data_IF_874339899665
#
_entry.id   IF_874339899665
#
_cell.length_a   1.000
_cell.length_b   1.000
_cell.length_c   1.000
_cell.angle_alpha   90.00
_cell.angle_beta   90.00
_cell.angle_gamma   90.00
#
_symmetry.space_group_name_H-M   'P 1'
#
loop_
_entity.id
_entity.type
_entity.pdbx_description
1 polymer ?
#
# COMPACT_ATOMS: atom_id res chain seq x y z
N UNK A 1 -36.26 -17.53 -15.79
CA UNK A 1 -35.43 -16.29 -16.35
C UNK A 1 -34.11 -16.43 -15.89
N UNK A 2 -33.07 -15.48 -16.70
CA UNK A 2 -31.83 -15.71 -16.47
C UNK A 2 -31.03 -15.24 -16.07
N UNK A 3 -29.85 -16.97 -15.23
CA UNK A 3 -28.97 -16.72 -14.96
C UNK A 3 -27.86 -15.77 -15.31
N UNK A 4 -27.61 -14.56 -14.94
CA UNK A 4 -26.63 -13.68 -15.29
C UNK A 4 -25.31 -12.55 -14.34
N UNK A 5 -25.39 -12.78 -12.95
CA UNK A 5 -24.56 -12.47 -12.05
C UNK A 5 -23.44 -13.31 -11.69
N UNK A 6 -23.90 -14.33 -11.48
CA UNK A 6 -23.12 -15.02 -11.01
C UNK A 6 -21.20 -15.18 -11.45
N UNK A 7 -20.97 -14.74 -12.81
CA UNK A 7 -19.94 -14.93 -13.76
C UNK A 7 -18.96 -13.68 -13.46
N UNK A 8 -19.75 -12.72 -13.01
CA UNK A 8 -18.62 -11.32 -13.39
C UNK A 8 -17.51 -11.26 -12.01
N UNK A 9 -17.95 -11.99 -10.64
CA UNK A 9 -16.69 -11.69 -9.41
C UNK A 9 -16.06 -13.01 -10.14
N UNK A 10 -16.14 -13.77 -10.34
CA UNK A 10 -15.40 -15.42 -10.68
C UNK A 10 -14.30 -14.31 -11.46
N UNK A 11 -14.82 -14.07 -12.38
CA UNK A 11 -13.65 -13.63 -13.86
C UNK A 11 -12.70 -12.28 -13.28
N UNK A 12 -13.22 -11.82 -12.12
CA UNK A 12 -11.96 -10.32 -11.65
C UNK A 12 -11.05 -11.05 -10.55
N UNK A 13 -11.77 -12.18 -9.71
CA UNK A 13 -10.92 -12.46 -8.84
C UNK A 13 -9.58 -13.72 -9.66
N UNK A 14 -10.22 -14.23 -10.36
CA UNK A 14 -9.53 -15.42 -11.63
C UNK A 14 -7.94 -14.23 -11.90
N UNK A 15 -8.73 -13.02 -12.34
CA UNK A 15 -7.55 -12.47 -13.31
C UNK A 15 -6.67 -11.43 -12.44
N UNK A 16 -7.37 -11.41 -11.20
CA UNK A 16 -6.20 -10.81 -9.53
C UNK A 16 -5.14 -11.92 -9.53
N UNK A 17 -5.59 -13.11 -9.14
CA UNK A 17 -5.20 -14.37 -8.76
C UNK A 17 -4.23 -15.09 -9.81
N UNK A 18 -4.35 -14.39 -10.87
CA UNK A 18 -3.14 -15.26 -12.32
C UNK A 18 -2.33 -14.30 -12.28
N UNK A 19 -3.05 -13.01 -12.06
CA UNK A 19 -1.50 -11.54 -12.38
C UNK A 19 -0.30 -12.15 -10.92
N UNK A 20 -0.97 -12.65 -10.05
CA UNK A 20 0.14 -12.78 -8.69
C UNK A 20 1.19 -14.00 -9.06
N UNK A 21 0.59 -15.07 -10.19
CA UNK A 21 0.99 -16.48 -9.83
C UNK A 21 1.89 -16.30 -11.49
N UNK A 22 1.34 -15.74 -12.70
CA UNK A 22 2.03 -15.51 -13.89
C UNK A 22 3.12 -14.74 -13.64
N UNK A 23 3.06 -13.68 -12.60
CA UNK A 23 4.59 -12.53 -12.63
C UNK A 23 5.59 -13.54 -12.23
N UNK A 24 5.17 -14.23 -10.99
CA UNK A 24 6.31 -15.18 -10.25
C UNK A 24 6.54 -16.21 -10.85
N UNK A 25 6.00 -16.97 -11.90
CA UNK A 25 6.37 -18.40 -12.75
C UNK A 25 7.04 -17.70 -13.89
N UNK A 26 7.09 -17.15 -14.40
CA UNK A 26 7.45 -16.29 -15.68
C UNK A 26 8.94 -15.60 -15.31
N UNK A 27 9.20 -14.99 -14.30
CA UNK A 27 10.57 -15.07 -13.64
C UNK A 27 11.44 -15.96 -13.17
N UNK A 28 10.67 -17.18 -12.64
CA UNK A 28 11.66 -18.20 -12.32
C UNK A 28 11.77 -18.86 -13.68
N UNK A 29 11.01 -18.99 -14.65
CA UNK A 29 11.57 -19.82 -16.02
C UNK A 29 12.32 -18.68 -16.88
N UNK A 30 12.88 -17.70 -16.69
CA UNK A 30 13.40 -16.36 -16.76
C UNK A 30 14.85 -17.01 -16.24
N UNK A 31 15.14 -17.27 -15.16
CA UNK A 31 16.22 -18.10 -14.30
C UNK A 31 16.76 -16.83 -13.92
N UNK A 32 16.13 -15.58 -13.31
CA UNK A 32 16.63 -14.06 -13.15
C UNK A 32 16.74 -14.24 -11.71
N UNK A 33 17.24 -13.68 -10.54
CA UNK A 33 17.65 -13.64 -9.25
C UNK A 33 16.76 -12.33 -9.12
N UNK A 34 16.12 -12.67 -7.63
CA UNK A 34 15.61 -11.45 -6.68
C UNK A 34 16.10 -10.23 -6.96
N UNK A 35 17.47 -10.15 -6.61
CA UNK A 35 18.10 -9.20 -7.22
C UNK A 35 17.57 -8.12 -8.82
N UNK A 36 17.56 -8.86 -9.54
CA UNK A 36 17.14 -8.37 -11.27
C UNK A 36 15.92 -8.43 -11.21
N UNK A 37 15.20 -8.72 -10.47
CA UNK A 37 13.59 -8.23 -10.95
C UNK A 37 13.25 -6.31 -10.00
N UNK A 38 13.69 -5.92 -8.99
CA UNK A 38 13.60 -4.89 -8.69
C UNK A 38 14.74 -3.91 -10.04
N UNK A 39 15.22 -3.90 -10.75
CA UNK A 39 15.82 -3.45 -12.09
C UNK A 39 15.16 -3.50 -13.19
N UNK A 40 14.03 -4.62 -13.42
CA UNK A 40 13.10 -4.94 -14.65
C UNK A 40 11.99 -3.92 -14.45
N UNK A 41 11.38 -4.29 -12.82
CA UNK A 41 10.28 -3.13 -12.24
C UNK A 41 10.39 -1.49 -12.89
N UNK A 42 11.64 -1.15 -12.83
CA UNK A 42 12.05 -0.22 -13.04
C UNK A 42 12.04 0.09 -14.30
N UNK A 43 12.82 -0.58 -15.02
CA UNK A 43 12.61 -0.96 -16.21
C UNK A 43 11.76 -1.07 -17.29
N UNK A 44 10.46 -1.54 -16.63
CA UNK A 44 9.30 -1.85 -17.23
C UNK A 44 8.77 -0.52 -16.81
N UNK A 45 8.15 -0.27 -16.25
CA UNK A 45 7.38 1.19 -16.03
C UNK A 45 7.96 2.56 -16.97
N UNK A 46 9.47 2.84 -17.04
CA UNK A 46 9.99 3.19 -17.90
C UNK A 46 9.93 3.32 -19.49
N UNK A 47 10.19 1.83 -19.39
CA UNK A 47 10.02 1.41 -21.01
C UNK A 47 8.17 1.64 -21.58
N UNK A 48 7.51 1.27 -20.71
CA UNK A 48 6.82 1.68 -21.16
C UNK A 48 5.92 3.58 -21.15
N UNK A 49 6.31 4.45 -20.48
CA UNK A 49 6.54 5.40 -20.66
C UNK A 49 7.02 6.31 -21.91
N UNK A 50 8.21 5.64 -21.86
CA UNK A 50 9.39 5.89 -22.99
C UNK A 50 8.67 5.77 -24.21
N UNK A 51 7.85 4.39 -24.56
CA UNK A 51 7.40 4.20 -25.87
C UNK A 51 5.80 5.46 -26.35
N UNK A 52 5.30 5.52 -25.02
CA UNK A 52 4.18 6.64 -25.39
C UNK A 52 4.46 8.02 -25.35
N UNK A 53 5.80 8.04 -25.22
CA UNK A 53 6.96 9.86 -25.25
C UNK A 53 6.86 9.92 -26.71
N UNK A 54 7.51 8.98 -27.52
CA UNK A 54 7.93 8.87 -28.83
C UNK A 54 6.63 9.46 -29.87
N UNK A 55 5.75 9.07 -29.49
CA UNK A 55 4.38 10.09 -29.66
C UNK A 55 3.81 11.36 -29.30
N UNK A 56 4.48 11.78 -28.16
CA UNK A 56 3.95 13.06 -27.71
C UNK A 56 5.28 14.17 -27.71
N UNK A 57 7.01 13.42 -27.90
CA UNK A 57 7.74 14.76 -28.10
C UNK A 57 7.53 15.24 -26.74
N UNK A 58 7.42 15.89 -25.80
CA UNK A 58 6.97 16.32 -24.95
C UNK A 58 7.88 16.07 -23.79
N UNK A 59 8.30 15.15 -22.57
CA UNK A 59 8.97 14.52 -21.59
C UNK A 59 10.60 14.39 -22.29
N UNK A 60 11.53 14.79 -21.56
CA UNK A 60 12.89 14.57 -21.52
C UNK A 60 13.41 13.83 -20.26
N UNK A 61 13.08 14.04 -19.07
CA UNK A 61 12.92 13.21 -18.33
C UNK A 61 12.06 12.28 -17.41
N UNK A 62 12.45 11.31 -16.63
CA UNK A 62 11.35 10.61 -16.11
C UNK A 62 11.93 10.50 -14.68
N UNK A 63 11.08 10.87 -13.73
CA UNK A 63 10.87 10.62 -12.29
C UNK A 63 9.98 9.93 -11.41
N UNK A 64 10.51 9.98 -10.27
CA UNK A 64 9.26 9.74 -8.93
C UNK A 64 8.85 10.77 -8.06
N UNK A 65 7.60 10.76 -8.08
CA UNK A 65 7.25 11.87 -6.70
C UNK A 65 7.02 11.51 -5.81
N UNK A 66 7.74 11.96 -4.64
CA UNK A 66 8.52 11.98 -3.76
C UNK A 66 7.51 12.50 -2.75
N UNK A 67 7.21 13.97 -2.72
CA UNK A 67 6.42 14.46 -2.12
C UNK A 67 5.25 15.55 -2.57
N UNK A 68 4.43 15.93 -2.16
CA UNK A 68 3.87 17.07 -2.55
C UNK A 68 3.96 18.65 -1.40
N UNK A 69 4.26 19.93 -1.76
CA UNK A 69 4.16 21.02 -1.04
C UNK A 69 3.74 21.93 -1.63
N UNK A 70 2.29 22.31 -1.06
CA UNK A 70 1.30 23.35 -1.63
C UNK A 70 0.52 22.88 -3.25
N UNK A 71 1.34 24.04 -4.05
CA UNK A 71 1.04 23.58 -5.60
C UNK A 71 2.27 23.11 -6.36
N UNK A 72 3.37 22.40 -5.29
CA UNK A 72 4.44 21.95 -6.27
C UNK A 72 4.55 20.49 -5.79
N UNK A 73 5.36 20.04 -7.02
CA UNK A 73 5.43 18.71 -6.88
C UNK A 73 7.31 18.78 -6.26
N UNK A 74 7.61 17.28 -5.79
CA UNK A 74 9.10 16.93 -5.57
C UNK A 74 9.43 16.05 -6.20
N UNK A 75 10.13 15.81 -7.53
CA UNK A 75 10.32 14.52 -8.19
C UNK A 75 11.65 14.35 -8.51
N UNK A 76 12.18 13.19 -8.08
CA UNK A 76 13.57 12.43 -7.68
C UNK A 76 13.50 11.80 -9.29
N UNK A 77 14.66 12.38 -10.76
CA UNK A 77 15.06 11.58 -11.29
C UNK A 77 15.50 9.97 -11.30
N UNK A 78 15.05 8.95 -11.85
CA UNK A 78 15.51 7.78 -12.03
C UNK A 78 17.04 7.80 -12.12
N UNK A 79 17.88 8.86 -12.37
CA UNK A 79 19.34 8.56 -12.49
C UNK A 79 20.20 9.72 -12.11
N UNK A 80 19.36 10.34 -10.88
CA UNK A 80 20.22 11.23 -10.25
C UNK A 80 19.37 11.21 -8.65
N UNK A 81 20.24 11.55 -7.90
CA UNK A 81 19.88 11.58 -6.18
C UNK A 81 19.20 12.86 -5.97
N UNK A 82 19.28 14.22 -6.64
CA UNK A 82 18.55 15.22 -7.10
C UNK A 82 16.98 15.42 -6.92
N UNK A 83 16.59 16.35 -6.18
CA UNK A 83 15.09 16.80 -6.03
C UNK A 83 14.85 18.27 -6.89
N UNK A 84 13.85 17.51 -7.66
CA UNK A 84 13.71 18.88 -8.64
C UNK A 84 12.36 19.24 -8.12
N UNK A 85 12.16 20.60 -7.71
CA UNK A 85 10.76 20.77 -8.03
C UNK A 85 9.74 21.75 -8.80
N UNK A 86 8.92 20.65 -8.96
CA UNK A 86 7.86 20.61 -9.72
C UNK A 86 6.74 21.20 -10.30
N UNK A 87 6.09 21.92 -11.02
CA UNK A 87 5.00 22.37 -11.43
C UNK A 87 4.52 21.22 -12.29
N UNK A 88 2.65 21.03 -12.08
CA UNK A 88 1.90 20.51 -13.05
C UNK A 88 1.53 21.33 -14.45
N UNK A 89 1.99 21.17 -15.52
CA UNK A 89 1.72 21.76 -16.41
C UNK A 89 -0.17 21.90 -16.67
N UNK A 90 -0.80 22.86 -17.04
CA UNK A 90 -2.45 23.12 -17.41
C UNK A 90 -2.87 22.22 -18.14
N UNK A 91 -2.21 21.41 -19.37
CA UNK A 91 -2.77 20.63 -20.08
C UNK A 91 -1.84 19.12 -20.13
N UNK A 92 -2.20 18.70 -18.33
CA UNK A 92 -1.38 17.48 -17.81
C UNK A 92 -3.20 16.80 -17.71
N UNK A 93 -3.21 16.30 -18.59
CA UNK A 93 -4.60 14.95 -18.60
C UNK A 93 -4.07 13.48 -17.59
N UNK A 94 -5.20 13.29 -16.98
CA UNK A 94 -4.58 12.15 -16.56
C UNK A 94 -5.34 10.51 -17.44
N UNK A 95 -4.76 9.47 -17.48
CA UNK A 95 -5.61 8.48 -17.49
C UNK A 95 -6.36 7.78 -16.73
N UNK A 96 -6.77 8.73 -15.64
CA UNK A 96 -7.70 8.06 -14.62
C UNK A 96 -8.73 9.12 -14.79
N UNK A 97 -9.45 9.16 -14.72
CA UNK A 97 -11.07 10.43 -15.47
C UNK A 97 -11.51 10.85 -13.80
N UNK A 98 -11.74 9.81 -13.12
CA UNK A 98 -12.47 9.73 -11.85
C UNK A 98 -11.39 9.45 -10.59
N UNK A 99 -10.11 9.98 -10.76
CA UNK A 99 -8.95 9.89 -9.87
C UNK A 99 -8.37 10.74 -9.79
N UNK A 100 -7.61 10.98 -8.43
CA UNK A 100 -6.36 12.22 -8.41
C UNK A 100 -5.30 12.20 -9.87
N UNK A 101 -5.25 13.62 -10.61
CA UNK A 101 -4.47 13.79 -11.06
C UNK A 101 -3.15 12.97 -11.12
N UNK A 102 -2.56 13.87 -9.84
CA UNK A 102 -1.19 13.02 -9.56
C UNK A 102 -1.66 13.27 -7.91
N UNK A 103 -0.27 12.13 -7.56
CA UNK A 103 -0.43 11.63 -6.62
C UNK A 103 1.53 11.44 -6.35
N UNK A 104 1.54 11.06 -4.97
CA UNK A 104 3.06 10.55 -3.99
C UNK A 104 2.86 9.17 -4.66
N UNK A 105 4.53 8.84 -5.35
CA UNK A 105 4.84 7.99 -5.52
C UNK A 105 4.69 7.76 -7.33
N UNK A 106 3.87 8.13 -8.14
CA UNK A 106 3.58 8.60 -9.59
C UNK A 106 4.75 9.08 -10.33
N UNK A 107 5.22 8.08 -11.04
CA UNK A 107 6.45 7.97 -12.26
C UNK A 107 5.48 8.62 -13.37
N UNK A 108 6.53 10.09 -13.45
CA UNK A 108 6.32 11.06 -14.09
C UNK A 108 7.13 11.64 -15.15
N UNK A 109 6.82 12.20 -16.72
CA UNK A 109 8.05 12.48 -17.32
C UNK A 109 7.34 14.29 -17.00
N UNK A 110 8.93 14.79 -17.34
CA UNK A 110 9.00 16.46 -16.78
C UNK A 110 10.20 16.81 -17.77
N UNK A 111 10.32 18.17 -17.76
CA UNK A 111 11.08 18.99 -18.19
C UNK A 111 11.63 20.36 -17.33
N UNK A 112 13.31 20.08 -17.61
CA UNK A 112 13.61 21.30 -16.65
C UNK A 112 13.46 22.43 -17.11
N UNK A 113 12.94 23.23 -16.55
CA UNK A 113 13.42 24.94 -16.52
C UNK A 113 14.41 25.45 -15.97
N UNK A 114 15.04 25.90 -16.50
CA UNK A 114 16.44 26.95 -16.08
C UNK A 114 15.86 28.21 -15.69
N UNK A 115 16.31 28.48 -14.36
CA UNK A 115 15.88 29.46 -14.05
C UNK A 115 17.20 30.27 -13.38
N UNK A 116 17.41 31.54 -13.61
CA UNK A 116 19.02 32.28 -12.97
C UNK A 116 19.27 32.53 -11.81
N UNK A 117 18.65 31.55 -10.81
CA UNK A 117 19.03 31.52 -9.52
C UNK A 117 18.44 30.07 -8.73
N UNK A 118 19.88 29.39 -8.87
CA UNK A 118 19.84 28.11 -8.19
C UNK A 118 19.22 27.24 -7.96
N UNK A 119 17.69 27.00 -8.11
CA UNK A 119 16.78 26.00 -7.76
C UNK A 119 16.25 25.33 -9.31
N UNK A 120 16.63 24.20 -9.00
CA UNK A 120 16.23 23.40 -9.30
C UNK A 120 14.77 22.97 -9.99
N UNK A 121 13.73 23.75 -11.17
CA UNK A 121 12.19 23.82 -11.36
C UNK A 121 12.27 22.62 -12.31
N UNK A 122 11.20 22.27 -12.40
CA UNK A 122 10.50 21.15 -13.57
C UNK A 122 9.04 21.53 -13.82
N UNK A 123 8.74 20.94 -14.79
CA UNK A 123 7.48 21.05 -15.32
C UNK A 123 6.45 19.39 -15.71
N UNK A 124 6.11 19.05 -14.85
CA UNK A 124 5.39 17.47 -15.11
C UNK A 124 4.57 17.84 -16.22
N UNK A 125 5.07 17.26 -17.44
CA UNK A 125 3.89 17.08 -18.56
C UNK A 125 3.29 15.83 -19.22
N UNK A 126 3.53 14.63 -18.65
CA UNK A 126 3.30 13.29 -18.29
C UNK A 126 2.71 12.77 -16.86
N UNK A 127 1.96 12.07 -16.77
CA UNK A 127 1.93 10.61 -15.55
C UNK A 127 1.62 9.44 -16.36
N UNK A 128 2.67 8.35 -15.21
CA UNK A 128 2.44 7.28 -15.90
C UNK A 128 0.98 6.48 -15.48
N UNK A 129 1.39 4.90 -15.78
CA UNK A 129 0.50 4.40 -15.09
C UNK A 129 0.84 3.89 -13.91
N UNK A 130 -0.57 3.65 -13.03
CA UNK A 130 -0.26 3.25 -11.75
C UNK A 130 -0.34 1.73 -11.88
N UNK A 131 0.84 1.13 -11.05
CA UNK A 131 0.56 -0.39 -11.20
C UNK A 131 -0.19 -0.82 -10.12
N UNK A 132 0.10 -0.06 -9.12
CA UNK A 132 -0.34 -0.43 -7.16
C UNK A 132 -0.59 1.34 -7.23
N UNK A 133 -1.94 0.80 -5.80
CA UNK A 133 -1.97 2.51 -5.51
C UNK A 133 -2.45 2.16 -3.89
N UNK A 134 -2.81 3.27 -2.88
CA UNK A 134 -3.68 2.66 -1.93
C UNK A 134 -4.26 4.22 -1.90
N UNK A 135 -5.80 4.15 -1.87
CA UNK A 135 -6.77 4.80 -1.99
C UNK A 135 -7.53 5.06 -0.57
N UNK A 136 -8.44 6.03 -0.85
CA UNK A 136 -9.51 6.34 -0.10
C UNK A 136 -10.41 7.18 -0.42
N UNK A 137 -11.70 6.56 0.05
CA UNK A 137 -13.12 7.22 -0.50
C UNK A 137 -12.62 9.25 -0.17
N UNK A 138 -13.12 9.94 -1.69
CA UNK A 138 -12.73 11.30 -1.52
C UNK A 138 -13.90 12.04 -0.42
N UNK A 139 -13.44 12.98 0.17
CA UNK A 139 -14.84 14.12 0.82
C UNK A 139 -15.15 14.84 -0.34
N UNK A 140 -16.98 14.64 -0.20
CA UNK A 140 -17.78 15.30 -0.96
C UNK A 140 -18.58 14.40 -1.79
N UNK A 141 -19.86 15.41 -2.66
CA UNK A 141 -21.04 15.14 -3.25
C UNK A 141 -20.51 14.01 -3.75
N UNK A 142 -19.80 13.87 -4.72
CA UNK A 142 -19.59 12.65 -5.72
C UNK A 142 -18.35 11.79 -4.87
N UNK A 143 -18.61 10.48 -4.68
CA UNK A 143 -17.38 9.38 -4.12
C UNK A 143 -16.33 9.45 -5.21
N UNK A 144 -15.43 10.40 -5.09
CA UNK A 144 -14.19 9.95 -6.19
C UNK A 144 -13.30 9.83 -5.55
N UNK A 145 -12.33 8.42 -5.88
CA UNK A 145 -10.80 7.75 -5.54
C UNK A 145 -9.92 9.22 -5.20
N UNK A 146 -9.45 9.07 -4.25
CA UNK A 146 -8.32 9.73 -3.74
C UNK A 146 -7.07 9.08 -3.89
N UNK A 147 -6.52 8.93 -4.34
CA UNK A 147 -5.05 7.62 -4.13
C UNK A 147 -4.44 8.65 -3.39
N UNK A 148 -4.10 8.30 -2.36
CA UNK A 148 -3.10 8.21 -1.24
C UNK A 148 -1.51 8.27 -2.01
N UNK A 149 -1.28 7.26 -2.15
CA UNK A 149 0.29 7.01 -2.70
C UNK A 149 -0.36 5.95 -3.68
N UNK A 150 0.49 6.30 -4.92
CA UNK A 150 0.81 5.38 -6.00
C UNK A 150 2.25 4.25 -6.12
N UNK A 151 2.21 3.87 -7.01
CA UNK A 151 3.61 2.46 -7.14
C UNK A 151 4.15 1.99 -5.94
N UNK A 152 3.82 2.23 -4.72
CA UNK A 152 4.68 1.08 -4.27
C UNK A 152 4.30 -0.23 -3.77
N UNK A 153 5.21 -1.03 -3.70
CA UNK A 153 5.75 -2.34 -3.79
C UNK A 153 4.73 -3.17 -2.36
N UNK A 154 4.47 -2.35 -1.46
CA UNK A 154 3.94 -3.43 -0.29
C UNK A 154 3.58 -1.91 0.86
N UNK A 155 2.79 -2.81 1.67
CA UNK A 155 1.97 -1.88 3.08
C UNK A 155 2.78 -2.60 4.72
N UNK A 156 3.49 -1.70 5.13
CA UNK A 156 3.44 -2.04 6.66
C UNK A 156 2.70 -2.07 7.51
N UNK A 157 1.69 -2.75 7.41
CA UNK A 157 1.30 -2.52 8.75
C UNK A 157 1.56 -2.71 9.84
N UNK A 158 1.77 -1.35 10.82
CA UNK A 158 2.46 -1.64 11.95
C UNK A 158 1.67 -1.43 13.24
N UNK A 159 1.36 -2.32 14.05
CA UNK A 159 0.78 -2.28 15.22
C UNK A 159 1.73 -2.21 16.57
N UNK A 160 0.85 -2.52 17.76
CA UNK A 160 1.64 -2.70 18.98
C UNK A 160 1.73 -3.76 19.84
N UNK A 161 2.27 -4.36 20.51
CA UNK A 161 2.10 -5.81 21.29
C UNK A 161 1.06 -4.96 22.72
N UNK A 162 1.44 -3.36 22.96
CA UNK A 162 0.91 -2.98 24.14
C UNK A 162 0.91 -1.55 24.04
N UNK A 163 -0.11 -1.11 24.62
CA UNK A 163 -0.11 0.51 24.60
C UNK A 163 0.43 1.33 23.05
N UNK A 164 -0.98 1.25 22.47
CA UNK A 164 -2.47 0.37 22.48
C UNK A 164 -2.23 -0.58 22.16
N UNK A 165 -3.03 -1.99 22.40
CA UNK A 165 -2.91 -3.47 22.49
C UNK A 165 -3.30 -3.93 20.57
N UNK A 166 -2.70 -4.37 19.28
CA UNK A 166 -2.82 -4.39 18.44
C UNK A 166 -4.16 -4.81 18.71
N UNK A 167 -5.39 -4.45 17.31
CA UNK A 167 -6.51 -4.52 16.96
C UNK A 167 -6.62 -5.85 15.75
N UNK A 168 -7.08 -6.99 15.44
CA UNK A 168 -7.33 -8.11 14.75
C UNK A 168 -7.95 -7.36 13.77
N UNK A 169 -9.27 -6.77 13.55
CA UNK A 169 -10.12 -6.03 12.78
C UNK A 169 -9.36 -5.00 12.58
N UNK A 170 -8.55 -4.40 12.93
CA UNK A 170 -7.85 -3.12 12.27
C UNK A 170 -6.83 -4.00 10.96
N UNK A 171 -5.98 -4.74 11.57
CA UNK A 171 -4.91 -5.60 10.84
C UNK A 171 -5.94 -5.58 9.93
N UNK A 172 -7.36 -6.93 9.59
CA UNK A 172 -8.25 -7.23 8.75
C UNK A 172 -8.23 -6.44 7.54
N UNK A 173 -8.84 -5.09 7.86
CA UNK A 173 -8.85 -3.72 7.32
C UNK A 173 -7.97 -3.27 6.35
N UNK A 174 -6.50 -3.31 6.72
CA UNK A 174 -5.37 -3.15 6.20
C UNK A 174 -5.05 -3.45 5.00
N UNK A 175 -4.90 -5.71 5.39
CA UNK A 175 -4.91 -6.82 4.23
C UNK A 175 -5.70 -6.42 3.12
N UNK A 176 -6.95 -5.95 3.71
CA UNK A 176 -8.08 -6.00 2.31
C UNK A 176 -7.68 -4.86 1.53
N UNK A 177 -7.20 -3.40 1.93
CA UNK A 177 -6.82 -2.50 1.42
C UNK A 177 -5.61 -2.37 0.42
N UNK A 178 -4.57 -3.67 1.29
CA UNK A 178 -3.33 -3.69 0.56
C UNK A 178 -3.61 -4.63 -0.70
N UNK A 179 -4.83 -5.94 -0.63
CA UNK A 179 -5.20 -6.38 -1.63
C UNK A 179 -5.95 -5.64 -2.81
N UNK A 180 -6.87 -4.67 -2.67
CA UNK A 180 -7.66 -3.82 -3.12
C UNK A 180 -6.29 -3.06 -4.30
N UNK A 181 -5.34 -2.80 -3.56
CA UNK A 181 -4.49 -1.31 -4.08
C UNK A 181 -2.94 -2.64 -5.16
N UNK A 182 -3.19 -3.69 -4.99
CA UNK A 182 -2.24 -4.60 -5.38
C UNK A 182 -0.95 -4.66 -4.55
N UNK A 183 -0.67 -4.08 -3.19
CA UNK A 183 0.66 -3.81 -2.22
C UNK A 183 0.73 -5.44 -1.61
N UNK A 184 1.75 -5.87 -1.60
CA UNK A 184 2.23 -7.17 -0.62
C UNK A 184 2.38 -6.54 0.89
N UNK A 185 1.14 -7.30 1.51
CA UNK A 185 1.17 -7.02 3.17
C UNK A 185 2.80 -7.82 3.68
N UNK A 186 2.90 -6.44 4.73
CA UNK A 186 4.04 -7.21 5.89
C UNK A 186 3.51 -6.32 7.21
N UNK A 187 3.62 -7.78 7.96
CA UNK A 187 2.81 -7.32 9.76
C UNK A 187 3.89 -7.15 10.56
N UNK A 188 4.42 -5.94 11.43
CA UNK A 188 4.97 -5.12 12.19
C UNK A 188 4.85 -5.11 13.43
N UNK A 189 4.49 -6.22 14.30
CA UNK A 189 4.24 -6.15 15.58
C UNK A 189 5.54 -5.19 17.15
N UNK A 190 5.00 -4.07 16.79
CA UNK A 190 6.41 -2.98 17.79
C UNK A 190 6.20 -3.04 19.28
N UNK A 191 7.17 -3.02 19.71
CA UNK A 191 6.78 -3.09 21.51
C UNK A 191 6.84 -4.22 22.11
N UNK A 192 7.32 -5.12 21.21
CA UNK A 192 7.18 -6.74 22.07
C UNK A 192 7.63 -6.63 23.62
N UNK A 193 8.45 -5.91 23.77
CA UNK A 193 8.88 -6.17 25.11
C UNK A 193 7.97 -4.99 26.20
N UNK A 194 7.10 -5.20 25.63
CA UNK A 194 5.72 -5.05 26.70
C UNK A 194 4.96 -6.02 27.06
N UNK A 195 4.70 -7.48 26.30
CA UNK A 195 3.84 -8.34 26.05
C UNK A 195 4.86 -9.77 26.21
N UNK A 196 4.51 -10.78 26.35
CA UNK A 196 5.18 -12.43 26.25
C UNK A 196 5.15 -12.80 24.36
N UNK A 197 6.15 -12.38 24.10
CA UNK A 197 6.11 -13.30 22.58
C UNK A 197 5.14 -13.76 21.70
N UNK A 198 5.46 -15.45 22.90
CA UNK A 198 4.66 -16.59 22.55
C UNK A 198 3.31 -15.99 22.23
N UNK A 199 2.83 -15.78 23.43
CA UNK A 199 1.44 -15.45 23.52
C UNK A 199 0.60 -14.78 22.35
N UNK A 200 2.10 -13.47 21.58
CA UNK A 200 1.28 -12.85 20.53
C UNK A 200 1.11 -13.51 19.30
N UNK A 201 2.18 -14.20 19.58
CA UNK A 201 2.79 -15.50 17.95
C UNK A 201 1.54 -16.12 18.03
N UNK A 202 1.03 -16.85 18.91
CA UNK A 202 -0.45 -17.96 19.12
C UNK A 202 -1.84 -17.16 18.65
N UNK A 203 -1.23 -16.15 19.30
CA UNK A 203 -2.95 -14.81 19.13
C UNK A 203 -2.95 -14.83 17.44
N UNK A 204 -2.02 -14.41 16.80
CA UNK A 204 -1.67 -13.84 15.54
C UNK A 204 -1.10 -15.27 14.83
N UNK A 205 -0.86 -16.46 14.68
CA UNK A 205 -1.04 -17.43 14.34
C UNK A 205 -1.92 -17.64 13.03
N UNK A 206 -3.27 -17.57 12.82
CA UNK A 206 -3.95 -17.50 11.40
C UNK A 206 -3.16 -16.57 10.49
N UNK A 207 -2.67 -15.63 10.82
CA UNK A 207 -2.46 -14.61 9.66
C UNK A 207 -1.00 -14.75 9.10
N UNK A 208 -0.17 -15.91 10.10
CA UNK A 208 1.34 -16.30 9.42
C UNK A 208 0.90 -17.78 8.75
N UNK A 209 0.22 -18.37 9.55
CA UNK A 209 0.00 -19.65 8.78
C UNK A 209 -1.25 -19.98 7.65
N UNK A 210 -2.03 -19.37 7.86
CA UNK A 210 -3.54 -19.75 6.92
C UNK A 210 -3.31 -18.76 5.82
N UNK A 211 -3.03 -17.18 6.19
CA UNK A 211 -2.35 -16.34 5.20
C UNK A 211 -1.38 -15.90 4.71
N UNK A 212 -0.26 -16.74 5.24
CA UNK A 212 1.29 -16.63 4.91
C UNK A 212 1.68 -15.18 4.57
N UNK A 213 0.82 -14.30 5.56
CA UNK A 213 1.45 -12.94 6.10
C UNK A 213 3.09 -12.86 6.70
N UNK A 214 3.87 -12.01 6.56
CA UNK A 214 5.19 -12.10 6.99
C UNK A 214 4.84 -11.53 8.23
N UNK A 215 5.04 -11.74 9.88
CA UNK A 215 4.96 -11.28 10.56
C UNK A 215 6.40 -10.73 10.77
N UNK A 216 6.54 -9.76 11.41
CA UNK A 216 7.96 -9.05 11.87
C UNK A 216 7.49 -8.54 13.34
N UNK A 217 8.54 -9.08 14.12
CA UNK A 217 8.47 -8.26 15.61
C UNK A 217 9.36 -7.75 15.67
N UNK A 218 9.17 -6.05 16.55
CA UNK A 218 10.06 -5.09 16.92
C UNK A 218 10.18 -4.60 17.99
N UNK A 219 11.07 -4.39 18.95
CA UNK A 219 11.58 -3.06 19.90
C UNK A 219 12.41 -2.36 19.46
N UNK A 220 12.11 -0.87 19.41
CA UNK A 220 12.96 0.19 18.73
C UNK A 220 13.51 0.43 20.26
N UNK A 221 12.78 0.27 21.31
CA UNK A 221 13.45 0.85 22.49
C UNK A 221 14.37 -0.20 23.04
N UNK A 222 14.55 -1.49 22.58
CA UNK A 222 15.71 -2.73 22.71
C UNK A 222 16.73 -2.56 21.48
N UNK A 223 16.05 -1.91 20.34
CA UNK A 223 17.00 -2.33 19.20
C UNK A 223 16.62 -4.13 18.90
N UNK A 224 15.23 -4.58 19.03
CA UNK A 224 15.02 -6.13 18.75
C UNK A 224 14.59 -5.91 17.35
N UNK A 225 14.42 -6.98 16.84
CA UNK A 225 13.57 -7.22 15.21
C UNK A 225 14.05 -5.98 13.70
N UNK A 226 14.94 -4.89 14.22
CA UNK A 226 14.72 -4.66 13.54
C UNK A 226 16.06 -4.36 12.37
N UNK A 227 17.01 -5.25 11.93
CA UNK A 227 17.53 -5.98 10.70
C UNK A 227 16.78 -6.56 10.04
N UNK A 228 16.01 -7.85 10.65
CA UNK A 228 14.61 -8.42 9.51
C UNK A 228 13.94 -7.08 8.71
N UNK A 229 13.75 -6.28 9.49
CA UNK A 229 12.72 -5.13 8.99
C UNK A 229 13.32 -4.82 8.30
N UNK A 230 14.49 -4.07 8.26
CA UNK A 230 15.60 -3.12 7.45
C UNK A 230 15.17 -4.49 6.11
N UNK A 231 15.92 -5.53 6.26
CA UNK A 231 16.03 -6.58 4.96
C UNK A 231 14.60 -6.31 4.17
N UNK A 232 13.72 -6.70 4.88
CA UNK A 232 12.28 -6.96 4.53
C UNK A 232 11.68 -5.45 3.15
N UNK A 233 12.00 -4.59 3.59
CA UNK A 233 12.21 -3.26 3.32
C UNK A 233 12.85 -2.93 2.39
N UNK A 234 13.97 -3.20 2.08
CA UNK A 234 15.28 -3.58 1.10
C UNK A 234 14.51 -3.45 -0.42
N UNK A 235 14.95 -2.67 -1.06
CA UNK A 235 14.54 -1.84 -2.39
C UNK A 235 13.53 -1.85 -2.93
N UNK A 236 12.28 -1.62 -1.74
CA UNK A 236 10.96 -1.44 -1.79
C UNK A 236 10.55 -0.50 -1.74
N UNK A 237 9.39 0.10 -2.22
CA UNK A 237 8.77 1.23 -1.59
C UNK A 237 7.63 1.40 -0.92
N UNK A 238 7.93 0.89 0.44
CA UNK A 238 6.78 0.58 1.81
C UNK A 238 6.07 1.57 2.61
N UNK A 239 4.62 1.65 1.92
CA UNK A 239 3.75 2.23 2.93
C UNK A 239 4.17 1.86 4.27
N UNK A 240 4.30 2.90 5.25
CA UNK A 240 3.51 2.23 6.65
C UNK A 240 1.97 3.22 6.68
N UNK A 241 1.78 2.23 7.46
CA UNK A 241 0.36 2.12 7.74
C UNK A 241 0.14 1.97 9.53
N UNK A 242 -1.15 2.24 10.59
CA UNK A 242 -1.32 1.82 11.43
C UNK A 242 -1.86 2.71 12.37
N UNK A 243 -2.60 2.09 13.99
CA UNK A 243 -2.67 3.36 14.49
C UNK A 243 -2.28 4.24 15.24
N UNK A 244 -2.37 5.36 16.35
CA UNK A 244 -1.82 6.17 16.64
C UNK A 244 -1.23 5.69 17.80
N UNK A 245 0.43 5.90 18.60
CA UNK A 245 1.17 5.54 19.68
C UNK A 245 1.56 4.26 19.48
N UNK A 246 1.75 3.28 18.44
CA UNK A 246 2.33 2.22 17.84
C UNK A 246 3.91 1.90 17.33
N UNK A 247 4.09 3.65 17.72
CA UNK A 247 5.70 3.93 16.83
C UNK A 247 6.06 3.79 15.87
N UNK A 248 5.53 4.15 15.06
CA UNK A 248 5.66 4.17 13.52
C UNK A 248 6.59 5.18 13.26
N UNK A 249 6.74 6.41 13.83
CA UNK A 249 7.70 7.46 13.49
C UNK A 249 8.98 7.05 14.70
N UNK A 250 9.23 6.30 15.24
CA UNK A 250 9.88 5.82 16.15
C UNK A 250 10.93 4.44 15.17
N UNK A 251 9.92 3.68 14.51
CA UNK A 251 10.74 3.00 13.40
C UNK A 251 11.11 3.34 12.44
N UNK A 252 10.83 4.12 11.82
CA UNK A 252 10.94 5.43 10.80
C UNK A 252 12.84 5.94 11.21
N UNK A 253 12.43 6.80 12.25
CA UNK A 253 13.63 7.09 12.70
C UNK A 253 14.67 5.70 12.68
N UNK A 254 14.77 5.13 13.16
CA UNK A 254 15.52 3.36 13.72
C UNK A 254 15.68 3.17 12.49
N UNK A 255 15.02 2.76 11.85
CA UNK A 255 15.39 2.28 10.02
C UNK A 255 16.07 3.24 8.82
N UNK A 256 15.94 4.72 9.09
CA UNK A 256 16.49 5.55 8.17
C UNK A 256 17.76 6.15 8.86
N UNK A 257 18.38 5.83 10.24
CA UNK A 257 19.10 6.82 10.91
C UNK A 257 19.01 8.30 11.41
N UNK A 258 17.77 8.75 10.97
CA UNK A 258 17.80 10.12 11.44
C UNK A 258 16.86 10.31 12.07
N UNK A 259 16.71 11.22 13.15
CA UNK A 259 15.56 12.27 13.41
C UNK A 259 14.57 12.94 12.86
N UNK A 260 13.95 12.19 11.42
CA UNK A 260 13.25 12.80 10.56
C UNK A 260 11.91 13.57 11.28
N UNK A 261 11.26 13.27 12.22
CA UNK A 261 10.37 13.39 13.04
C UNK A 261 9.86 14.26 14.01
N UNK A 262 11.19 15.08 14.60
CA UNK A 262 11.11 15.29 15.60
C UNK A 262 11.20 16.87 15.83
N UNK A 263 11.96 17.39 14.66
CA UNK A 263 11.44 19.15 14.40
C UNK A 263 10.92 18.96 12.93
N UNK A 264 9.88 19.84 12.91
CA UNK A 264 9.71 20.61 11.56
C UNK A 264 11.02 20.40 10.71
N UNK A 265 11.93 20.54 10.81
CA UNK A 265 13.11 20.19 10.36
C UNK A 265 13.93 19.21 9.46
N UNK A 266 13.11 19.11 8.24
CA UNK A 266 13.83 17.99 7.30
C UNK A 266 15.39 18.40 7.43
N UNK A 267 15.95 17.17 7.26
CA UNK A 267 17.01 16.79 7.20
C UNK A 267 17.58 17.43 5.82
N UNK A 268 18.83 17.90 6.13
CA UNK A 268 19.16 18.81 5.35
C UNK A 268 19.77 18.39 3.90
N UNK A 269 19.03 17.68 3.51
CA UNK A 269 19.63 17.36 2.17
C UNK A 269 18.35 17.56 0.31
N UNK A 270 17.16 17.36 1.46
CA UNK A 270 16.01 17.38 0.40
C UNK A 270 14.95 18.01 0.41
N UNK A 271 14.63 18.82 1.87
CA UNK A 271 13.29 19.23 1.89
C UNK A 271 13.90 20.76 3.04
N UNK A 272 14.60 21.30 3.14
CA UNK A 272 15.05 22.11 4.59
C UNK A 272 14.06 23.31 3.84
N UNK A 273 13.35 23.77 4.52
CA UNK A 273 12.99 25.42 4.70
C UNK A 273 11.59 25.69 4.14
N UNK A 274 10.74 24.69 3.40
CA UNK A 274 9.77 24.73 2.81
C UNK A 274 8.51 24.24 3.60
N UNK A 275 6.87 24.87 3.06
CA UNK A 275 5.74 24.54 3.89
C UNK A 275 5.52 23.27 3.56
N UNK A 276 5.77 22.18 4.34
CA UNK A 276 5.35 20.70 3.55
C UNK A 276 4.18 20.39 4.68
N UNK A 277 2.56 20.71 4.26
CA UNK A 277 1.90 20.66 5.01
C UNK A 277 1.50 18.72 5.35
N UNK A 278 1.62 18.30 6.21
CA UNK A 278 0.67 16.90 6.60
C UNK A 278 0.38 16.45 5.46
N UNK A 279 1.15 15.94 4.54
CA UNK A 279 1.24 15.27 3.36
C UNK A 279 1.91 13.83 3.12
N UNK A 280 1.58 12.75 2.96
CA UNK A 280 2.14 11.62 2.39
C UNK A 280 3.79 11.91 1.84
N UNK A 281 4.60 11.42 1.89
CA UNK A 281 6.05 11.84 1.72
C UNK A 281 6.76 10.39 1.45
N UNK A 282 7.42 10.08 0.37
CA UNK A 282 8.60 9.08 0.62
C UNK A 282 9.79 9.30 1.04
N UNK A 283 10.23 8.64 1.92
CA UNK A 283 11.62 9.09 1.63
C UNK A 283 12.87 7.75 1.85
N UNK A 284 13.63 8.36 0.62
CA UNK A 284 14.51 6.95 0.10
C UNK A 284 15.59 6.30 1.07
N UNK A 285 15.81 5.31 0.99
CA UNK A 285 16.36 4.28 1.70
C UNK A 285 17.75 3.83 1.26
N UNK A 286 18.94 4.02 2.07
CA UNK A 286 20.43 4.31 1.52
C UNK A 286 20.54 2.74 1.10
N UNK A 287 20.07 2.01 1.17
CA UNK A 287 20.22 0.25 0.50
C UNK A 287 18.75 -0.10 -0.20
N UNK A 288 18.27 1.40 -1.09
CA UNK A 288 17.17 1.24 -2.33
C UNK A 288 16.13 0.84 -1.42
N UNK A 289 15.13 1.33 -2.40
CA UNK A 289 13.32 1.47 -2.37
C UNK A 289 13.54 3.07 -1.49
N UNK A 290 12.39 2.82 -0.52
CA UNK A 290 11.54 4.02 0.39
C UNK A 290 10.83 3.93 1.34
N UNK A 291 10.66 4.51 2.14
CA UNK A 291 9.39 4.73 3.15
C UNK A 291 8.64 5.88 2.96
N UNK A 292 7.78 5.26 3.06
CA UNK A 292 5.99 6.52 2.47
C UNK A 292 5.41 6.58 4.24
N UNK A 293 5.40 7.84 4.77
CA UNK A 293 4.69 7.86 5.93
C UNK A 293 3.06 8.92 5.40
N UNK A 294 2.48 7.90 5.90
CA UNK A 294 1.09 8.24 5.67
C UNK A 294 0.33 9.41 6.87
N UNK A 295 0.69 10.22 7.01
CA UNK A 295 0.06 11.17 8.47
C UNK A 295 -1.36 11.32 8.14
N UNK A 296 -2.08 10.63 9.32
CA UNK A 296 -3.58 10.92 9.41
C UNK A 296 -4.36 9.59 8.83
N UNK A 297 -3.94 8.74 7.90
CA UNK A 297 -4.93 7.50 7.42
C UNK A 297 -4.70 6.51 9.15
N UNK A 298 -5.81 7.43 10.07
CA UNK A 298 -6.22 6.50 11.22
C UNK A 298 -7.29 5.57 10.78
N UNK A 299 -8.17 5.73 9.85
CA UNK A 299 -9.00 5.39 8.61
C UNK A 299 -8.70 5.02 7.40
N UNK A 300 -8.40 3.75 7.11
CA UNK A 300 -8.71 3.41 5.65
C UNK A 300 -9.69 3.24 5.64
N UNK A 301 -10.60 4.29 4.95
CA UNK A 301 -11.93 3.89 4.35
C UNK A 301 -11.44 3.08 2.96
N UNK A 302 -12.33 1.77 3.38
CA UNK A 302 -12.41 0.73 2.28
C UNK A 302 -12.80 1.36 0.79
N UNK A 303 -12.21 1.29 -0.33
CA UNK A 303 -12.95 2.10 -1.60
C UNK A 303 -13.37 0.79 -2.23
N UNK A 304 -14.64 1.18 -3.27
CA UNK A 304 -15.52 0.49 -4.19
C UNK A 304 -15.27 -1.22 -3.74
N UNK A 305 -15.62 -1.22 -2.53
CA UNK A 305 -16.33 -2.44 -2.32
C UNK A 305 -17.09 -2.40 -2.11
N UNK A 306 -18.07 -3.72 -2.16
CA UNK A 306 -19.39 -3.89 -1.66
C UNK A 306 -19.53 -4.92 -0.72
N UNK A 307 -21.04 -4.14 -0.50
CA UNK A 307 -20.47 -5.60 1.47
C UNK A 307 -20.60 -6.58 1.19
N UNK A 308 -21.36 -6.96 0.04
CA UNK A 308 -21.48 -8.45 -0.20
C UNK A 308 -20.12 -9.04 -0.81
N UNK A 309 -19.24 -8.24 -1.56
CA UNK A 309 -17.81 -8.89 -1.92
C UNK A 309 -16.95 -8.87 -0.21
N UNK A 310 -17.05 -8.39 0.53
CA UNK A 310 -16.49 -8.57 1.45
C UNK A 310 -15.91 -9.67 1.83
N UNK A 311 -16.57 -10.79 2.07
CA UNK A 311 -16.61 -12.11 2.33
C UNK A 311 -14.85 -12.52 1.28
N UNK A 312 -15.18 -12.18 0.02
CA UNK A 312 -14.15 -12.95 -0.45
C UNK A 312 -12.71 -12.27 -0.33
N UNK A 313 -12.60 -11.11 0.37
CA UNK A 313 -11.28 -10.97 0.78
C UNK A 313 -10.82 -11.66 2.26
N UNK A 314 -11.72 -12.44 3.10
CA UNK A 314 -11.25 -13.32 3.98
C UNK A 314 -11.10 -15.25 3.08
N UNK A 315 -9.94 -14.69 2.73
CA UNK A 315 -9.11 -15.99 2.50
C UNK A 315 -9.47 -17.14 3.22
N UNK A 316 -9.07 -17.03 4.23
CA UNK A 316 -9.51 -18.56 5.25
C UNK A 316 -11.19 -18.88 4.76
N UNK A 317 -11.89 -18.44 4.36
CA UNK A 317 -13.64 -18.52 4.09
C UNK A 317 -13.52 -19.92 2.52
N UNK A 318 -12.41 -19.44 1.44
CA UNK A 318 -12.07 -19.99 0.44
C UNK A 318 -12.78 -21.13 0.35
N UNK A 319 -12.11 -21.99 1.14
CA UNK A 319 -11.99 -23.84 1.26
C UNK A 319 -14.02 -24.12 1.47
N UNK A 320 -14.74 -22.92 2.02
CA UNK A 320 -16.41 -23.30 2.60
C UNK A 320 -17.62 -22.19 1.57
N UNK A 321 -16.77 -21.61 0.89
CA UNK A 321 -17.82 -20.73 -0.30
C UNK A 321 -18.93 -21.71 -0.99
N UNK A 322 -18.80 -22.44 -1.37
CA UNK A 322 -19.16 -23.72 -2.27
C UNK A 322 -20.22 -24.33 -1.75
N UNK A 323 -19.88 -24.21 -0.27
CA UNK A 323 -20.78 -25.51 0.48
C UNK A 323 -21.98 -24.83 0.89
N UNK A 324 -21.80 -23.44 0.97
CA UNK A 324 -22.99 -23.19 1.56
C UNK A 324 -24.45 -23.22 0.66
N UNK A 325 -25.71 -23.74 1.47
CA UNK A 325 -27.25 -23.96 1.14
C UNK A 325 -27.39 -22.71 -0.10
N UNK A 326 -27.31 -21.53 0.11
CA UNK A 326 -27.60 -20.02 -0.81
C UNK A 326 -26.36 -20.01 -1.74
N UNK A 327 -26.73 -19.92 -2.84
CA UNK A 327 -25.68 -19.59 -4.00
C UNK A 327 -25.78 -17.87 -3.70
N UNK A 328 -26.13 -17.08 -2.98
CA UNK A 328 -26.42 -16.00 -2.49
C UNK A 328 -25.85 -15.54 -0.99
N UNK A 329 -25.72 -16.39 -0.99
CA UNK A 329 -25.13 -16.34 0.82
C UNK A 329 -24.39 -15.66 1.02
N UNK A 330 -24.40 -14.36 2.05
CA UNK A 330 -23.89 -13.22 2.27
C UNK A 330 -23.17 -13.64 3.60
N UNK A 331 -23.44 -15.20 4.72
CA UNK A 331 -22.42 -15.37 5.43
C UNK A 331 -22.84 -14.81 6.96
N UNK A 332 -23.50 -14.45 6.87
CA UNK A 332 -24.36 -13.27 8.13
C UNK A 332 -25.46 -13.84 8.95
N UNK A 333 -26.41 -13.87 8.46
CA UNK A 333 -27.96 -14.27 8.99
C UNK A 333 -28.54 -15.60 8.03
N UNK A 334 -28.11 -15.93 7.18
CA UNK A 334 -28.50 -17.16 6.83
C UNK A 334 -28.38 -18.80 7.59
N UNK A 335 -29.24 -19.51 7.50
CA UNK A 335 -29.64 -20.74 8.03
C UNK A 335 -28.62 -21.61 7.10
N UNK A 336 -27.96 -22.40 7.59
CA UNK A 336 -27.02 -23.64 6.96
C UNK A 336 -26.30 -23.37 6.18
N UNK A 337 -25.38 -21.74 6.33
CA UNK A 337 -24.18 -21.29 6.24
C UNK A 337 -22.83 -22.44 6.47
N UNK A 338 -21.94 -22.48 5.17
CA UNK A 338 -20.68 -23.60 5.51
C UNK A 338 -19.72 -22.41 6.66
N UNK A 339 -19.50 -21.13 5.81
CA UNK A 339 -18.86 -20.55 6.99
C UNK A 339 -19.06 -20.17 8.37
N UNK A 340 -20.43 -19.97 9.05
CA UNK A 340 -20.56 -20.34 9.96
C UNK A 340 -20.76 -21.76 10.76
N UNK A 341 -20.86 -22.74 10.07
CA UNK A 341 -20.30 -24.24 10.64
C UNK A 341 -18.83 -24.43 10.35
N UNK A 342 -18.21 -23.98 9.75
CA UNK A 342 -16.63 -23.98 10.10
C UNK A 342 -16.18 -22.65 11.10
N UNK A 343 -16.64 -21.75 11.58
CA UNK A 343 -16.58 -20.95 12.55
C UNK A 343 -16.51 -21.99 13.66
N UNK A 344 -17.93 -22.57 14.08
CA UNK A 344 -18.51 -23.23 15.36
C UNK A 344 -17.09 -24.59 15.23
N UNK A 345 -16.66 -25.28 13.93
CA UNK A 345 -15.84 -26.68 14.53
C UNK A 345 -14.37 -25.26 14.37
N UNK A 346 -14.08 -24.53 14.68
CA UNK A 346 -12.86 -24.14 14.39
C UNK A 346 -12.42 -24.49 13.49
N UNK A 347 -12.38 -24.06 12.38
CA UNK A 347 -11.87 -24.45 10.61
C UNK A 347 -11.79 -22.69 10.64
N UNK A 348 -12.63 -21.63 11.00
CA UNK A 348 -12.41 -20.66 11.05
C UNK A 348 -12.16 -20.33 12.11
N UNK A 349 -11.19 -19.11 12.26
CA UNK A 349 -10.83 -18.21 13.69
C UNK A 349 -12.36 -17.29 13.46
N UNK A 350 -12.84 -17.57 15.17
CA UNK A 350 -13.88 -16.46 15.42
C UNK A 350 -13.70 -15.13 15.39
N UNK A 351 -12.47 -14.74 15.76
CA UNK A 351 -12.65 -12.78 15.24
C UNK A 351 -12.54 -12.76 14.24
N UNK A 352 -11.71 -13.73 13.27
CA UNK A 352 -11.55 -13.54 11.68
C UNK A 352 -12.76 -13.21 11.21
N UNK A 353 -13.74 -13.82 11.66
CA UNK A 353 -15.69 -13.93 11.35
C UNK A 353 -15.98 -13.13 11.92
N UNK A 354 -15.74 -12.78 13.26
CA UNK A 354 -16.10 -11.17 13.99
C UNK A 354 -15.75 -10.24 13.01
N UNK A 355 -14.72 -10.37 12.42
CA UNK A 355 -13.76 -9.10 11.94
C UNK A 355 -14.85 -9.18 10.27
N UNK A 356 -14.92 -10.24 9.89
CA UNK A 356 -15.95 -10.04 8.65
C UNK A 356 -17.04 -9.26 8.46
N UNK A 357 -18.15 -9.26 9.79
CA UNK A 357 -19.14 -8.79 9.93
C UNK A 357 -18.83 -7.51 10.27
N UNK A 358 -18.42 -7.20 10.64
CA UNK A 358 -18.08 -5.90 11.57
C UNK A 358 -17.70 -4.91 9.88
N UNK A 359 -16.56 -5.58 9.16
CA UNK A 359 -16.03 -4.61 8.16
C UNK A 359 -17.34 -4.59 6.81
N UNK A 360 -18.16 -5.64 7.17
CA UNK A 360 -19.42 -5.82 5.95
C UNK A 360 -20.31 -4.36 6.35
N UNK A 361 -20.80 -4.58 7.81
CA UNK A 361 -21.33 -3.62 8.33
C UNK A 361 -21.04 -1.88 8.16
N UNK A 362 -19.77 -2.21 8.34
CA UNK A 362 -19.29 -1.01 8.37
C UNK A 362 -19.06 -0.23 6.42
N UNK A 363 -19.41 -0.95 5.39
CA UNK A 363 -19.28 -0.88 4.16
C UNK A 363 -20.93 -0.35 3.42
N UNK A 364 -22.19 -0.95 4.23
CA UNK A 364 -23.34 -0.20 4.23
C UNK A 364 -23.53 0.95 4.59
N UNK A 365 -22.49 1.72 5.15
CA UNK A 365 -22.87 3.09 5.53
C UNK A 365 -22.68 4.02 4.50
#
# INVERSE_FOLDING_TARGET
MKKKNVEFGKKTRVKQRKLYTEEDNWLEELGVSSSQVESVSRKSATRTLLKKTEDSGKAKEFGRVLAMGGRNWYVQPFDSDEIIECMSAGTLSSMYSDSSLLAVGDIVGFQRIEHEKDSLKGLIVQVGERTTRLSRRGIGKQSTEQVIISNADQLLIVMSAADPFYNKRLIDRYLIAAEQGGLKPLLCINKIELMDKAFIKEDLNVYSTILDINIIFTSVKRRIGLGPLKKALKGHITVLSGPSGVGKSSLINAITGEKLQKTGSVSTRTFKGRHITSSVRIFPLLEGGGLADTPGLRELGLWDIHPDDAAFYFHDFDPFFHQCKFTSCTHRHEPDCAIKNAVQQGYIDEDRYQSYLNIAESLEE
#
